data_IF_244892352554
#
_entry.id   IF_244892352554
#
_cell.length_a   1.000
_cell.length_b   1.000
_cell.length_c   1.000
_cell.angle_alpha   90.00
_cell.angle_beta   90.00
_cell.angle_gamma   90.00
#
_symmetry.space_group_name_H-M   'P 1'
#
loop_
_entity.id
_entity.type
_entity.pdbx_description
1 polymer ?
#
# COMPACT_ATOMS: atom_id res chain seq x y z
N UNK A 1 2.38 12.31 -3.25
CA UNK A 1 2.87 10.89 -3.99
C UNK A 1 4.43 10.25 -3.31
N UNK A 2 4.31 9.13 -2.70
CA UNK A 2 6.10 8.67 -2.64
C UNK A 2 6.79 8.76 -3.57
N UNK A 3 7.84 9.16 -3.53
CA UNK A 3 8.85 9.39 -4.76
C UNK A 3 9.61 8.32 -4.97
N UNK A 4 9.60 7.76 -6.45
CA UNK A 4 9.91 6.56 -6.68
C UNK A 4 11.49 6.04 -6.35
N UNK A 5 12.20 7.33 -6.49
CA UNK A 5 13.38 7.36 -5.36
C UNK A 5 13.28 6.58 -4.35
N UNK A 6 12.56 7.24 -3.59
CA UNK A 6 12.65 6.72 -2.04
C UNK A 6 12.15 5.28 -2.34
N UNK A 7 11.64 4.80 -3.05
CA UNK A 7 11.13 3.51 -3.20
C UNK A 7 12.28 2.67 -3.56
N UNK A 8 13.15 2.61 -4.79
CA UNK A 8 14.24 2.33 -5.00
C UNK A 8 15.38 2.05 -4.08
N UNK A 9 15.72 3.08 -2.80
CA UNK A 9 16.77 3.43 -1.78
C UNK A 9 15.94 2.42 -0.76
N UNK A 10 14.34 2.69 -0.33
CA UNK A 10 14.11 0.88 0.24
C UNK A 10 13.91 -0.46 -0.30
N UNK A 11 13.86 -0.36 -1.30
CA UNK A 11 13.81 -2.06 -2.18
C UNK A 11 15.49 -2.39 -1.82
N UNK A 12 16.46 -1.91 -1.78
CA UNK A 12 18.04 -2.00 -1.54
C UNK A 12 18.01 -2.72 0.17
N UNK A 13 16.97 -2.24 0.97
CA UNK A 13 17.16 -2.46 2.14
C UNK A 13 16.35 -3.86 3.26
N UNK A 14 15.95 -4.51 1.74
CA UNK A 14 14.36 -5.24 2.29
C UNK A 14 14.91 -6.57 1.16
N UNK A 15 14.50 -8.01 1.50
CA UNK A 15 14.76 -8.90 0.57
C UNK A 15 12.83 -8.87 0.45
N UNK A 16 12.11 -9.26 -0.24
CA UNK A 16 10.90 -9.64 -0.56
C UNK A 16 10.16 -10.87 -1.06
N UNK A 17 9.19 -11.54 -0.43
CA UNK A 17 8.99 -12.84 -1.41
C UNK A 17 7.69 -12.86 -2.03
N UNK A 18 7.51 -12.74 -3.52
CA UNK A 18 6.63 -11.94 -3.98
C UNK A 18 5.24 -13.81 -4.10
N UNK A 19 5.66 -14.84 -3.27
CA UNK A 19 4.62 -15.44 -3.55
C UNK A 19 4.20 -15.37 -1.83
N UNK A 20 4.24 -15.24 -0.62
CA UNK A 20 4.05 -14.98 0.59
C UNK A 20 3.92 -13.75 1.08
N UNK A 21 4.60 -12.73 -0.01
CA UNK A 21 3.98 -11.03 0.24
C UNK A 21 4.71 -10.40 1.61
N UNK A 22 5.60 -11.61 1.91
CA UNK A 22 6.54 -11.14 3.35
C UNK A 22 7.95 -10.33 2.77
N UNK A 23 7.93 -9.30 3.27
CA UNK A 23 9.16 -8.48 3.53
C UNK A 23 10.29 -8.82 4.65
N UNK A 24 11.74 -9.27 4.68
CA UNK A 24 12.60 -9.12 5.74
C UNK A 24 13.87 -8.25 5.31
N UNK A 25 14.47 -7.40 6.39
CA UNK A 25 15.19 -7.02 6.71
C UNK A 25 16.41 -7.36 5.42
N UNK A 26 17.32 -6.80 4.75
CA UNK A 26 18.56 -7.42 4.29
C UNK A 26 20.14 -7.27 5.42
N UNK A 27 20.46 -8.02 5.44
CA UNK A 27 21.50 -7.81 6.07
C UNK A 27 22.40 -7.22 5.29
N UNK A 28 23.37 -6.13 6.23
CA UNK A 28 24.27 -5.19 5.42
C UNK A 28 25.44 -5.68 5.36
N UNK A 29 26.14 -5.15 4.51
CA UNK A 29 27.56 -5.39 4.31
C UNK A 29 28.23 -4.86 5.56
N UNK A 30 29.86 -5.36 5.65
CA UNK A 30 30.83 -5.16 6.96
C UNK A 30 31.54 -4.31 6.74
N UNK A 31 31.11 -3.21 5.77
CA UNK A 31 31.53 -2.36 5.32
C UNK A 31 30.66 -1.20 5.05
N UNK A 32 29.50 -1.38 5.39
CA UNK A 32 28.58 -0.43 5.75
C UNK A 32 28.14 0.27 7.04
N UNK A 33 27.95 1.78 7.17
CA UNK A 33 27.81 2.29 7.92
C UNK A 33 27.03 1.82 9.20
N UNK A 34 27.68 1.81 10.20
CA UNK A 34 26.62 1.15 11.37
C UNK A 34 26.07 -0.42 11.33
N UNK A 35 26.76 -1.29 10.18
CA UNK A 35 26.53 -2.87 9.85
C UNK A 35 26.36 -3.55 10.87
N UNK A 36 27.24 -4.00 11.73
CA UNK A 36 26.68 -4.99 12.98
C UNK A 36 25.78 -4.73 13.72
N UNK A 37 25.59 -3.42 14.73
CA UNK A 37 24.73 -3.47 15.52
C UNK A 37 23.02 -3.21 14.64
N UNK A 38 23.63 -2.62 13.59
CA UNK A 38 22.10 -3.06 12.52
C UNK A 38 21.45 -4.09 12.39
N UNK A 39 22.51 -4.29 12.12
CA UNK A 39 22.34 -6.37 11.64
C UNK A 39 22.05 -7.52 12.93
N UNK A 40 22.39 -7.24 13.54
CA UNK A 40 22.12 -7.55 14.98
C UNK A 40 20.35 -7.55 15.88
N UNK A 41 20.02 -6.20 15.02
CA UNK A 41 18.60 -5.77 15.74
C UNK A 41 17.94 -6.08 14.57
N UNK A 42 18.00 -6.61 13.38
CA UNK A 42 17.26 -6.34 12.22
C UNK A 42 17.27 -7.39 11.66
N UNK A 43 18.83 -7.62 10.75
CA UNK A 43 18.86 -8.64 9.78
C UNK A 43 18.04 -9.94 9.72
N UNK A 44 17.30 -10.11 8.20
CA UNK A 44 16.63 -11.30 8.57
C UNK A 44 15.02 -11.36 9.02
N UNK A 45 14.27 -10.48 10.19
CA UNK A 45 13.49 -9.85 10.45
C UNK A 45 12.74 -9.47 10.07
N UNK A 46 11.56 -9.64 9.94
CA UNK A 46 10.14 -9.13 9.37
C UNK A 46 10.13 -7.72 9.19
N UNK A 47 9.83 -7.07 8.06
CA UNK A 47 9.75 -5.44 8.43
C UNK A 47 8.22 -5.31 8.32
N UNK A 48 8.41 -3.96 8.86
CA UNK A 48 7.22 -3.17 8.91
C UNK A 48 6.51 -3.43 9.89
N UNK A 49 5.08 -2.37 10.54
CA UNK A 49 4.16 -2.93 11.21
C UNK A 49 2.82 -2.23 10.27
N UNK A 50 1.35 -2.46 10.76
CA UNK A 50 0.16 -2.15 10.21
C UNK A 50 -0.52 -0.82 10.74
N UNK A 51 -0.96 -0.16 9.91
CA UNK A 51 -1.42 1.24 10.20
C UNK A 51 -2.22 0.92 10.39
N UNK A 52 -3.37 2.13 11.10
CA UNK A 52 -5.08 1.75 11.61
C UNK A 52 -6.00 2.06 10.58
N UNK A 53 -5.27 1.44 9.21
CA UNK A 53 -6.48 1.22 7.63
C UNK A 53 -6.02 -0.06 7.61
N UNK A 54 -5.15 -0.78 8.26
CA UNK A 54 -4.50 -2.44 8.15
C UNK A 54 -3.54 -2.82 6.58
N UNK A 55 -3.24 -1.87 6.39
CA UNK A 55 -1.77 -1.33 5.74
C UNK A 55 -0.56 -1.91 6.14
N UNK A 56 0.14 -2.59 5.85
CA UNK A 56 1.77 -2.70 5.52
C UNK A 56 2.87 -1.53 5.61
N UNK A 57 3.43 -0.91 6.65
CA UNK A 57 4.18 -0.08 6.72
C UNK A 57 5.66 -0.09 6.62
N UNK A 58 6.06 0.22 6.12
CA UNK A 58 8.06 -0.05 6.70
C UNK A 58 8.37 1.71 7.11
N UNK A 59 9.38 1.61 7.96
CA UNK A 59 9.56 2.88 8.23
C UNK A 59 11.29 2.51 8.27
N UNK A 60 12.11 3.60 7.60
CA UNK A 60 13.49 3.62 7.73
C UNK A 60 14.04 4.77 7.85
N UNK A 61 15.11 5.08 8.23
CA UNK A 61 16.06 6.57 7.77
C UNK A 61 16.90 6.42 7.11
N UNK A 62 16.71 7.90 6.42
CA UNK A 62 18.06 7.91 5.39
C UNK A 62 18.81 8.82 5.93
N UNK A 63 19.98 8.89 5.14
CA UNK A 63 21.22 10.18 5.97
C UNK A 63 20.59 11.63 6.28
N UNK A 64 19.75 11.65 5.17
CA UNK A 64 19.38 13.60 4.69
C UNK A 64 17.95 13.77 5.58
N UNK A 65 17.07 12.87 5.90
CA UNK A 65 15.68 13.23 5.86
C UNK A 65 15.36 12.56 7.13
N UNK A 66 14.46 12.93 8.43
CA UNK A 66 13.82 11.94 8.96
C UNK A 66 13.13 10.90 8.63
N UNK A 67 12.52 10.08 9.57
CA UNK A 67 12.14 8.82 9.20
C UNK A 67 11.14 8.78 8.25
N UNK A 68 11.34 7.64 6.81
CA UNK A 68 10.08 7.79 5.82
C UNK A 68 9.43 6.36 6.24
N UNK A 69 8.37 6.83 6.26
CA UNK A 69 7.53 5.81 5.58
C UNK A 69 6.61 5.15 4.35
N UNK A 70 7.04 3.87 3.99
CA UNK A 70 6.21 3.67 2.88
C UNK A 70 5.50 2.51 2.80
N UNK A 71 4.35 2.42 1.93
CA UNK A 71 3.74 1.08 2.57
C UNK A 71 3.93 -0.08 1.63
N UNK A 72 3.80 -1.15 2.11
CA UNK A 72 4.31 -2.33 1.49
C UNK A 72 4.35 -2.93 0.10
N UNK A 73 2.58 -2.46 0.20
CA UNK A 73 2.08 -3.40 -0.79
C UNK A 73 3.16 -2.48 -2.56
N UNK A 74 3.01 -0.83 -2.40
CA UNK A 74 3.94 -0.02 -3.35
C UNK A 74 5.39 -0.54 -3.03
N UNK A 75 6.43 -0.82 -2.22
CA UNK A 75 7.24 -1.14 -2.10
C UNK A 75 7.46 -2.57 -3.32
N UNK A 76 6.85 -3.56 -2.90
CA UNK A 76 6.65 -4.80 -3.54
C UNK A 76 6.30 -4.73 -4.79
N UNK A 77 5.76 -3.58 -5.13
CA UNK A 77 5.62 -3.52 -6.58
C UNK A 77 6.54 -3.17 -7.55
N UNK A 78 7.32 -1.95 -6.57
CA UNK A 78 8.46 -1.41 -7.23
C UNK A 78 9.65 -2.34 -7.48
N UNK A 79 9.76 -3.26 -6.50
CA UNK A 79 10.74 -4.30 -6.46
C UNK A 79 10.83 -5.67 -7.64
N UNK A 80 9.59 -5.78 -8.28
CA UNK A 80 9.27 -6.67 -8.94
C UNK A 80 9.04 -5.82 -10.49
N UNK A 81 8.56 -4.75 -10.22
CA UNK A 81 8.72 -4.15 -11.94
C UNK A 81 9.28 -3.02 -12.18
N UNK A 82 10.26 -2.25 -11.41
CA UNK A 82 10.98 -1.49 -11.38
C UNK A 82 9.98 -0.14 -11.36
N UNK A 83 8.68 0.11 -11.72
CA UNK A 83 8.40 1.13 -11.90
C UNK A 83 6.87 0.86 -11.00
N UNK A 84 6.21 2.45 -11.27
CA UNK A 84 4.83 2.76 -11.02
C UNK A 84 4.33 3.28 -12.26
N UNK A 85 3.71 2.76 -13.60
CA UNK A 85 3.16 3.66 -14.56
C UNK A 85 1.67 4.60 -14.14
N UNK A 86 1.05 3.76 -13.06
CA UNK A 86 -0.45 4.24 -12.92
C UNK A 86 -0.16 4.83 -11.42
N UNK A 87 -1.17 5.94 -11.18
CA UNK A 87 -1.14 6.48 -9.74
C UNK A 87 -1.33 5.21 -8.56
N UNK A 88 -1.94 4.13 -8.65
CA UNK A 88 -2.60 3.35 -7.22
C UNK A 88 -2.24 2.21 -7.53
N UNK A 89 -1.09 1.53 -7.20
CA UNK A 89 -1.31 -0.01 -6.42
C UNK A 89 -2.64 -0.65 -5.93
N UNK A 90 -3.33 -1.49 -6.15
CA UNK A 90 -4.09 -1.91 -5.61
C UNK A 90 -4.55 -3.38 -5.02
N UNK A 91 -5.09 -3.28 -4.08
CA UNK A 91 -5.25 -5.06 -3.47
C UNK A 91 -6.72 -5.82 -4.70
N UNK A 92 -6.25 -6.19 -5.08
CA UNK A 92 -7.28 -7.40 -6.43
C UNK A 92 -8.21 -7.51 -4.76
N UNK A 93 -7.85 -8.52 -3.87
CA UNK A 93 -8.92 -9.26 -3.08
C UNK A 93 -9.59 -8.24 -2.11
N UNK A 94 -8.90 -7.11 -1.77
CA UNK A 94 -9.49 -5.89 -0.90
C UNK A 94 -8.58 -6.41 0.10
N UNK A 95 -7.94 -7.03 0.55
CA UNK A 95 -7.28 -7.44 1.99
C UNK A 95 -5.92 -6.56 1.88
N UNK A 96 -5.84 -5.13 2.85
CA UNK A 96 -4.78 -4.63 2.79
C UNK A 96 -3.40 -5.31 3.24
N UNK A 97 -3.52 -6.51 4.09
CA UNK A 97 -2.24 -7.37 4.44
C UNK A 97 -1.78 -7.97 3.28
N UNK A 98 -2.45 -8.29 2.57
CA UNK A 98 -2.16 -9.42 1.53
C UNK A 98 -1.34 -8.88 0.50
N UNK A 99 0.10 -8.66 0.78
CA UNK A 99 0.81 -7.82 -0.42
C UNK A 99 1.62 -9.01 -1.37
N UNK A 100 0.95 -10.02 -1.45
CA UNK A 100 1.53 -11.17 -2.47
C UNK A 100 1.02 -10.54 -4.17
N UNK A 101 2.43 -10.86 -4.90
CA UNK A 101 2.41 -10.19 -6.05
C UNK A 101 1.37 -10.32 -7.05
N UNK A 102 0.93 -11.46 -6.66
CA UNK A 102 -0.43 -11.73 -7.62
C UNK A 102 -1.89 -11.33 -7.12
N UNK A 103 -1.79 -10.72 -5.75
CA UNK A 103 -2.88 -9.79 -5.67
C UNK A 103 -2.52 -8.57 -5.32
N UNK A 104 -1.98 -8.11 -6.66
CA UNK A 104 -1.44 -6.56 -6.63
C UNK A 104 -2.00 -6.09 -8.01
N UNK A 105 -2.22 -4.93 -7.86
CA UNK A 105 -2.56 -4.25 -9.57
C UNK A 105 -1.87 -3.15 -9.63
N UNK A 106 -1.85 -2.67 -10.54
CA UNK A 106 -1.49 -0.86 -11.01
C UNK A 106 -2.54 -0.34 -12.05
N UNK A 107 -3.27 0.08 -10.98
CA UNK A 107 -4.57 0.80 -11.52
C UNK A 107 -4.99 2.00 -11.47
N UNK A 108 -5.61 2.76 -12.68
CA UNK A 108 -6.08 4.21 -12.46
C UNK A 108 -6.84 4.54 -11.00
N UNK A 109 -6.68 5.57 -10.91
CA UNK A 109 -7.35 6.26 -9.42
C UNK A 109 -9.14 5.54 -9.68
N UNK A 110 -9.66 6.31 -10.91
CA UNK A 110 -11.22 5.33 -10.71
C UNK A 110 -11.56 4.28 -10.63
N UNK A 111 -10.33 3.52 -11.60
CA UNK A 111 -10.74 1.64 -11.23
C UNK A 111 -10.66 1.35 -9.31
N UNK A 112 -9.74 2.16 -8.81
CA UNK A 112 -9.32 1.87 -7.19
C UNK A 112 -10.43 2.08 -6.57
N UNK A 113 -11.25 3.74 -6.75
CA UNK A 113 -12.79 3.72 -6.31
C UNK A 113 -13.61 2.61 -6.56
N UNK A 114 -13.86 2.65 -8.06
CA UNK A 114 -14.50 0.96 -7.61
C UNK A 114 -14.55 0.09 -7.18
N UNK A 115 -13.38 -0.40 -6.89
CA UNK A 115 -13.02 -1.91 -5.77
C UNK A 115 -12.96 -1.57 -4.27
N UNK A 116 -13.58 -0.17 -4.18
CA UNK A 116 -13.32 -0.10 -2.64
C UNK A 116 -15.10 -1.17 -2.07
N UNK A 117 -14.79 -1.35 -1.00
CA UNK A 117 -15.63 -1.90 -0.01
C UNK A 117 -16.50 -0.69 0.51
N UNK A 118 -17.36 -1.53 0.79
CA UNK A 118 -19.11 -0.56 0.96
C UNK A 118 -18.59 0.00 2.12
N UNK A 119 -18.86 1.25 2.26
CA UNK A 119 -18.35 2.19 3.90
C UNK A 119 -18.85 1.49 5.14
N UNK A 120 -18.70 1.41 6.22
CA UNK A 120 -19.28 1.04 7.47
C UNK A 120 -20.11 1.61 7.99
N UNK A 121 -20.26 2.89 7.64
CA UNK A 121 -21.60 3.39 8.10
C UNK A 121 -22.86 3.80 6.66
N UNK A 122 -22.40 2.96 6.03
CA UNK A 122 -23.66 2.54 4.97
C UNK A 122 -24.76 1.75 5.21
N UNK A 123 -25.84 2.80 5.33
CA UNK A 123 -27.33 1.77 6.48
C UNK A 123 -28.12 1.44 5.15
N UNK A 124 -27.86 1.41 3.66
CA UNK A 124 -28.70 1.14 2.46
C UNK A 124 -28.49 -0.37 2.27
N UNK A 125 -26.97 -0.75 2.50
CA UNK A 125 -26.46 -2.13 1.65
C UNK A 125 -26.15 -1.97 0.46
N UNK A 126 -25.97 -0.79 -0.28
CA UNK A 126 -25.70 -1.06 -1.30
C UNK A 126 -24.87 0.09 -1.37
N UNK A 127 -23.49 0.12 -2.34
CA UNK A 127 -22.63 1.20 -2.92
C UNK A 127 -23.50 2.00 -3.69
N UNK A 128 -23.27 3.61 -3.32
CA UNK A 128 -23.88 4.46 -4.16
C UNK A 128 -25.43 5.02 -3.92
N UNK A 129 -26.11 4.22 -3.12
CA UNK A 129 -27.59 4.57 -2.44
C UNK A 129 -26.96 5.10 -1.09
N UNK A 130 -27.74 6.23 -1.13
CA UNK A 130 -27.99 6.80 0.38
C UNK A 130 -29.30 7.35 0.89
N UNK A 131 -29.90 7.31 2.12
CA UNK A 131 -30.96 7.97 2.32
C UNK A 131 -31.30 9.38 2.71
N UNK A 132 -32.46 10.36 1.98
CA UNK A 132 -32.11 11.95 1.81
C UNK A 132 -33.24 11.81 3.22
N UNK A 133 -32.77 12.32 4.10
CA UNK A 133 -33.49 12.40 5.30
C UNK A 133 -34.45 13.59 5.24
N UNK A 134 -33.65 14.67 4.12
CA UNK A 134 -35.23 15.59 4.00
C UNK A 134 -36.38 15.23 3.33
N UNK A 135 -35.85 14.19 2.06
CA UNK A 135 -37.03 13.89 1.16
C UNK A 135 -37.90 12.62 1.79
N UNK A 136 -36.65 11.96 2.91
CA UNK A 136 -37.66 11.07 3.37
C UNK A 136 -37.60 9.20 2.33
N UNK A 137 -36.64 10.30 1.38
CA UNK A 137 -36.61 8.47 -0.19
C UNK A 137 -34.92 8.11 -0.16
N UNK A 138 -34.83 7.26 -0.41
CA UNK A 138 -33.29 6.48 -1.08
C UNK A 138 -33.52 7.01 -2.41
N UNK A 139 -32.35 7.66 -2.18
CA UNK A 139 -31.27 8.21 -3.80
C UNK A 139 -30.35 7.30 -4.35
N UNK A 140 -30.29 6.48 -5.30
CA UNK A 140 -28.91 6.18 -5.94
C UNK A 140 -28.12 6.99 -6.52
N UNK A 141 -26.91 6.85 -6.69
CA UNK A 141 -25.75 8.06 -7.55
C UNK A 141 -25.20 7.03 -7.77
N UNK A 142 -24.92 6.99 -9.26
CA UNK A 142 -23.68 6.43 -10.05
C UNK A 142 -22.98 7.65 -11.06
N UNK A 143 -21.41 7.45 -11.18
CA UNK A 143 -20.59 8.66 -11.61
C UNK A 143 -20.01 7.48 -13.00
N UNK A 144 -20.11 7.77 -14.34
CA UNK A 144 -20.28 7.14 -15.03
C UNK A 144 -19.15 8.23 -16.26
N UNK A 145 -18.14 8.13 -16.37
CA UNK A 145 -17.49 9.03 -17.42
C UNK A 145 -17.34 11.03 -16.78
N UNK A 146 -17.06 11.03 -15.47
CA UNK A 146 -17.33 12.09 -14.46
C UNK A 146 -18.99 12.80 -14.94
N UNK A 147 -19.53 12.47 -15.17
CA UNK A 147 -20.99 12.50 -15.30
C UNK A 147 -21.77 11.63 -13.34
N UNK A 148 -22.42 12.55 -12.90
CA UNK A 148 -23.46 12.13 -12.33
C UNK A 148 -24.88 11.61 -12.59
N UNK A 149 -25.60 10.56 -12.24
CA UNK A 149 -27.05 10.20 -12.47
C UNK A 149 -27.67 9.60 -11.25
#
# INVERSE_FOLDING_TARGET
MQNLEILRLAAEMVIYNPETGKMVWRTKAPEEEHSSLWNSKNAGKECGTFDKDGYKVISFKTKNKPSVKIRAHRLAWVIVYGTIQNETIDHINQNRADNRIENLRSVSRLINQRNKLRNKNNTSGAVGVCFDKRRGLWHAQATVNYRKY
#
